data_IF_400582915393
#
_entry.id   IF_400582915393
#
_cell.length_a   1.000
_cell.length_b   1.000
_cell.length_c   1.000
_cell.angle_alpha   90.00
_cell.angle_beta   90.00
_cell.angle_gamma   90.00
#
_symmetry.space_group_name_H-M   'P 1'
#
loop_
_entity.id
_entity.type
_entity.pdbx_description
1 polymer ?
#
# COMPACT_ATOMS: atom_id res chain seq x y z
N UNK A 1 22.21 3.23 -7.86
CA UNK A 1 21.80 2.29 -8.05
C UNK A 1 21.77 1.86 -6.81
N UNK A 2 20.88 2.25 -6.34
CA UNK A 2 20.23 1.52 -4.52
C UNK A 2 19.11 0.03 -5.04
N UNK A 3 19.80 -0.75 -4.94
CA UNK A 3 18.80 -1.90 -5.48
C UNK A 3 18.41 -2.48 -3.80
N UNK A 4 17.46 -2.52 -3.59
CA UNK A 4 16.62 -2.66 -2.10
C UNK A 4 16.05 -4.11 -2.66
N UNK A 5 16.60 -4.59 -1.52
CA UNK A 5 16.23 -6.21 -1.13
C UNK A 5 14.44 -6.47 -1.31
N UNK A 6 13.45 -6.67 -2.17
CA UNK A 6 12.28 -7.27 -2.22
C UNK A 6 11.29 -6.44 -2.62
N UNK A 7 11.96 -5.69 -4.34
CA UNK A 7 10.73 -5.67 -5.46
C UNK A 7 10.73 -4.40 -5.47
N UNK A 8 10.64 -3.29 -4.36
CA UNK A 8 10.59 -1.83 -4.63
C UNK A 8 11.64 -1.45 -4.83
N UNK A 9 11.88 -0.85 -6.34
CA UNK A 9 12.54 -0.19 -6.95
C UNK A 9 12.84 1.24 -6.57
N UNK A 10 13.06 1.89 -5.95
CA UNK A 10 13.06 3.62 -5.93
C UNK A 10 13.89 4.04 -6.86
N UNK A 11 13.53 4.21 -8.04
CA UNK A 11 14.58 5.09 -9.37
C UNK A 11 14.32 6.26 -8.81
N UNK A 12 15.60 6.83 -8.43
CA UNK A 12 16.10 8.29 -7.91
C UNK A 12 17.07 8.05 -9.62
N UNK A 13 16.65 8.65 -10.36
CA UNK A 13 17.02 9.32 -11.78
C UNK A 13 17.92 10.43 -11.75
N UNK A 14 19.40 9.89 -10.75
CA UNK A 14 20.30 11.02 -10.59
C UNK A 14 20.39 11.17 -12.44
N UNK A 15 20.13 12.05 -13.54
CA UNK A 15 20.71 12.47 -14.63
C UNK A 15 22.04 13.62 -13.67
N UNK A 16 22.94 13.20 -14.71
CA UNK A 16 24.52 13.92 -14.28
C UNK A 16 24.54 15.13 -14.09
N UNK A 17 23.22 16.23 -13.31
CA UNK A 17 23.79 16.70 -12.65
C UNK A 17 24.89 17.26 -11.77
N UNK A 18 25.66 18.38 -11.73
CA UNK A 18 26.98 18.20 -10.53
C UNK A 18 25.93 18.94 -9.29
N UNK A 19 25.59 17.82 -8.54
CA UNK A 19 24.84 18.43 -7.56
C UNK A 19 26.14 19.28 -6.47
N UNK A 20 26.59 18.97 -6.96
CA UNK A 20 27.53 20.09 -5.90
C UNK A 20 27.95 21.30 -6.24
N UNK A 21 27.51 21.78 -7.20
CA UNK A 21 27.19 23.30 -7.66
C UNK A 21 25.80 23.81 -7.08
N UNK A 22 24.96 22.95 -7.00
CA UNK A 22 23.76 22.94 -6.30
C UNK A 22 23.37 23.27 -5.39
N UNK A 23 24.16 21.72 -3.95
CA UNK A 23 24.13 21.59 -2.92
C UNK A 23 24.92 23.26 -2.30
N UNK A 24 25.98 23.64 -2.24
CA UNK A 24 26.41 25.00 -1.58
C UNK A 24 25.32 26.50 -1.66
N UNK A 25 24.50 25.92 -2.88
CA UNK A 25 23.36 27.26 -2.51
C UNK A 25 22.16 26.70 -1.55
N UNK A 26 21.96 25.05 -0.85
CA UNK A 26 20.97 24.67 -0.03
C UNK A 26 21.77 25.30 1.18
N UNK A 27 22.74 25.57 1.44
CA UNK A 27 23.48 25.04 2.70
C UNK A 27 24.38 26.55 3.27
N UNK A 28 24.92 27.65 2.79
CA UNK A 28 24.91 28.88 2.90
C UNK A 28 26.87 28.40 3.17
N UNK A 29 27.56 28.85 2.46
CA UNK A 29 29.32 28.80 3.27
C UNK A 29 29.77 28.28 4.48
N UNK A 30 30.08 27.13 4.65
CA UNK A 30 30.44 26.80 5.72
C UNK A 30 29.83 25.29 6.52
N UNK A 31 28.51 25.15 5.70
CA UNK A 31 27.74 23.54 6.08
C UNK A 31 28.27 22.12 5.85
N UNK A 32 28.68 21.32 7.04
CA UNK A 32 28.81 20.05 6.61
C UNK A 32 28.05 19.04 5.69
N UNK A 33 26.98 19.42 5.48
CA UNK A 33 25.88 19.14 4.55
C UNK A 33 26.23 18.73 3.25
N UNK A 34 27.18 17.27 2.98
CA UNK A 34 27.19 16.91 1.80
C UNK A 34 26.05 16.33 1.40
N UNK A 35 25.87 15.76 0.13
CA UNK A 35 24.67 15.22 -0.78
C UNK A 35 24.97 13.56 -0.12
N UNK A 36 25.59 12.75 -0.33
CA UNK A 36 26.37 12.07 0.64
C UNK A 36 25.24 11.44 1.84
N UNK A 37 25.83 12.66 2.74
CA UNK A 37 25.59 12.70 4.32
C UNK A 37 23.62 12.81 4.45
N UNK A 38 23.40 13.72 3.81
CA UNK A 38 21.42 13.49 3.53
C UNK A 38 20.95 13.02 3.11
N UNK A 39 21.70 12.31 1.83
CA UNK A 39 21.18 10.79 1.61
C UNK A 39 20.70 9.60 2.50
N UNK A 40 22.25 9.66 2.92
CA UNK A 40 22.38 9.13 4.72
C UNK A 40 21.74 8.81 5.84
N UNK A 41 21.33 10.22 5.81
CA UNK A 41 19.92 10.28 6.91
C UNK A 41 18.63 10.16 6.30
N UNK A 42 18.52 10.38 5.20
CA UNK A 42 17.28 10.52 4.92
C UNK A 42 17.01 8.67 4.74
N UNK A 43 17.59 8.34 4.34
CA UNK A 43 18.20 6.49 3.89
C UNK A 43 17.66 5.87 5.32
N UNK A 44 18.71 6.22 6.48
CA UNK A 44 18.23 5.76 7.98
C UNK A 44 16.88 6.14 8.52
N UNK A 45 16.35 7.45 8.41
CA UNK A 45 15.03 7.52 8.84
C UNK A 45 13.90 6.89 7.80
N UNK A 46 13.77 7.02 6.54
CA UNK A 46 12.58 6.70 5.80
C UNK A 46 13.03 4.59 5.56
N UNK A 47 14.23 4.33 5.36
CA UNK A 47 14.43 3.26 4.76
C UNK A 47 14.59 1.99 6.13
N UNK A 48 15.25 2.89 6.93
CA UNK A 48 15.62 1.67 8.42
C UNK A 48 14.86 2.00 9.01
N UNK A 49 13.96 2.92 9.38
CA UNK A 49 13.44 3.38 10.47
C UNK A 49 14.12 4.22 11.63
N UNK A 50 15.23 4.85 11.11
CA UNK A 50 15.68 5.24 12.52
C UNK A 50 15.42 6.40 12.84
N UNK A 51 14.86 7.01 13.90
CA UNK A 51 14.69 8.40 14.30
C UNK A 51 15.59 9.40 14.09
N UNK A 52 15.49 10.87 14.04
CA UNK A 52 17.02 11.99 13.21
C UNK A 52 17.20 11.88 15.14
N UNK A 53 16.61 11.86 16.03
CA UNK A 53 16.99 11.78 17.79
C UNK A 53 17.65 10.42 17.79
N UNK A 54 17.74 9.54 16.89
CA UNK A 54 19.00 8.27 17.22
C UNK A 54 19.89 8.25 16.52
N UNK A 55 19.97 9.13 15.33
CA UNK A 55 20.57 9.62 14.50
C UNK A 55 22.29 10.66 15.07
N UNK A 56 21.31 11.58 15.95
CA UNK A 56 21.94 12.26 16.70
C UNK A 56 22.63 11.97 17.93
N UNK A 57 22.49 11.39 18.45
CA UNK A 57 23.02 10.04 19.77
C UNK A 57 24.22 9.22 18.72
N UNK A 58 24.09 8.79 17.59
CA UNK A 58 24.85 7.94 16.88
C UNK A 58 26.05 8.83 16.53
N UNK A 59 25.82 10.26 15.95
CA UNK A 59 26.90 11.51 15.18
C UNK A 59 27.72 11.39 16.43
N UNK A 60 26.44 11.85 17.63
CA UNK A 60 28.01 12.02 19.06
C UNK A 60 28.81 11.21 19.45
N UNK A 61 28.56 9.92 19.40
CA UNK A 61 29.40 9.42 19.71
C UNK A 61 30.70 9.32 19.02
N UNK A 62 30.68 9.37 17.43
CA UNK A 62 31.96 9.74 16.46
C UNK A 62 32.27 11.43 16.93
N UNK A 63 31.57 12.07 17.78
CA UNK A 63 32.59 13.92 18.25
C UNK A 63 31.43 14.99 17.07
N UNK A 64 30.67 14.31 16.69
CA UNK A 64 30.07 15.10 15.67
C UNK A 64 28.82 15.52 16.16
N UNK A 65 28.20 16.47 16.47
CA UNK A 65 27.25 17.66 16.81
C UNK A 65 26.58 17.77 15.53
N UNK A 66 25.60 16.83 15.43
CA UNK A 66 24.90 17.26 14.05
C UNK A 66 23.23 17.00 15.03
N UNK A 67 22.54 18.17 15.01
CA UNK A 67 21.14 18.37 15.98
C UNK A 67 20.04 17.76 14.89
N UNK A 68 19.49 17.14 15.52
CA UNK A 68 17.98 16.49 15.20
C UNK A 68 17.47 17.75 14.10
N UNK A 69 17.02 19.12 15.05
CA UNK A 69 17.03 20.34 14.02
C UNK A 69 17.81 20.26 12.67
N UNK A 70 18.48 20.70 12.59
CA UNK A 70 19.52 20.60 11.63
C UNK A 70 19.10 19.38 10.51
N UNK A 71 19.47 18.38 11.05
CA UNK A 71 19.19 16.86 10.01
C UNK A 71 18.03 17.32 9.04
N UNK A 72 16.38 17.76 9.92
CA UNK A 72 15.17 18.09 9.64
C UNK A 72 15.19 19.01 8.37
N UNK A 73 16.10 19.89 8.74
CA UNK A 73 15.96 21.62 7.98
C UNK A 73 16.20 20.90 6.21
N UNK A 74 18.05 20.02 6.63
CA UNK A 74 18.40 19.43 5.31
C UNK A 74 17.35 18.64 4.37
N UNK A 75 16.48 17.64 4.85
CA UNK A 75 15.74 16.64 4.76
C UNK A 75 14.57 17.61 4.20
N UNK A 76 14.21 18.67 4.33
CA UNK A 76 12.91 19.66 4.13
C UNK A 76 13.42 20.51 2.95
N UNK A 77 14.44 21.24 3.27
CA UNK A 77 15.31 21.73 2.39
C UNK A 77 15.30 20.71 0.87
N UNK A 78 16.00 19.68 1.06
CA UNK A 78 16.10 18.89 -0.19
C UNK A 78 14.34 18.30 -0.98
N UNK A 79 13.58 18.01 0.22
CA UNK A 79 12.35 17.84 -0.78
C UNK A 79 11.90 18.90 -1.05
N UNK A 80 12.05 20.41 -0.95
CA UNK A 80 11.11 21.62 -1.44
C UNK A 80 11.50 21.61 -2.72
N UNK A 81 13.36 21.48 -2.84
CA UNK A 81 13.86 22.21 -4.07
C UNK A 81 14.07 20.50 -4.84
N UNK A 82 14.29 19.62 -4.73
CA UNK A 82 14.67 18.50 -5.50
C UNK A 82 13.89 17.16 -5.55
N UNK A 83 13.19 16.91 -4.70
CA UNK A 83 12.25 15.56 -4.23
C UNK A 83 11.17 15.73 -5.23
N UNK A 84 10.42 17.49 -4.48
CA UNK A 84 9.20 17.31 -4.96
C UNK A 84 9.16 17.46 -6.85
N UNK A 85 10.00 18.19 -7.05
CA UNK A 85 10.23 17.63 -8.94
C UNK A 85 10.03 16.51 -9.45
N UNK A 86 10.98 15.56 -8.76
CA UNK A 86 10.67 14.61 -9.31
C UNK A 86 9.29 13.73 -8.93
N UNK A 87 9.27 13.90 -7.42
CA UNK A 87 7.70 13.46 -7.16
C UNK A 87 6.52 13.88 -8.41
N UNK A 88 6.78 14.87 -8.64
CA UNK A 88 5.81 15.37 -9.39
C UNK A 88 6.02 14.37 -10.83
N UNK A 89 7.23 14.61 -11.10
CA UNK A 89 7.69 13.73 -12.47
C UNK A 89 7.05 12.39 -12.13
N UNK A 90 7.22 11.69 -11.38
CA UNK A 90 7.44 9.98 -11.03
C UNK A 90 5.30 9.99 -11.08
N UNK A 91 4.43 11.23 -10.22
CA UNK A 91 2.91 11.23 -10.76
C UNK A 91 2.61 11.04 -12.07
N UNK A 92 3.29 12.00 -12.60
CA UNK A 92 3.22 12.20 -14.42
C UNK A 92 3.10 10.70 -14.83
N UNK A 93 4.06 9.91 -14.55
CA UNK A 93 4.27 8.33 -15.26
C UNK A 93 3.29 7.84 -14.85
N UNK A 94 3.24 7.70 -13.66
CA UNK A 94 1.98 7.08 -12.71
C UNK A 94 0.70 7.19 -13.34
N UNK A 95 0.31 8.21 -13.43
CA UNK A 95 -1.26 8.08 -14.40
C UNK A 95 -1.16 7.80 -15.56
N UNK A 96 -0.03 7.48 -16.03
CA UNK A 96 -0.30 6.57 -17.37
C UNK A 96 -0.68 5.59 -17.29
N UNK A 97 0.06 4.56 -16.22
CA UNK A 97 -0.74 3.14 -15.85
C UNK A 97 -2.07 2.69 -15.87
N UNK A 98 -2.43 1.73 -16.80
CA UNK A 98 -3.37 1.58 -16.82
C UNK A 98 -3.66 0.47 -15.20
N UNK A 99 -3.05 -0.10 -14.26
CA UNK A 99 -3.41 -1.16 -13.92
C UNK A 99 -2.29 -0.09 -12.22
N UNK A 100 -3.24 -0.02 -11.21
CA UNK A 100 -2.91 0.57 -10.27
C UNK A 100 -3.21 -0.16 -8.85
N UNK A 101 -2.87 -0.17 -7.58
CA UNK A 101 -3.01 -0.82 -5.79
C UNK A 101 -3.23 1.15 -5.45
N UNK A 102 -4.16 0.90 -4.47
CA UNK A 102 -4.07 2.08 -3.46
C UNK A 102 -4.43 0.98 -1.78
N UNK A 103 -3.69 1.87 -0.92
CA UNK A 103 -3.73 1.86 0.58
C UNK A 103 -3.49 2.68 1.31
N UNK A 104 -4.21 3.00 2.56
CA UNK A 104 -3.80 3.72 3.63
C UNK A 104 -3.39 3.78 5.20
N UNK A 105 -3.27 4.14 5.58
CA UNK A 105 -2.81 4.27 7.21
C UNK A 105 -2.53 5.06 7.68
N UNK A 106 -2.78 4.90 8.91
CA UNK A 106 -2.94 6.31 10.17
C UNK A 106 -1.94 6.49 10.35
N UNK A 107 -1.77 7.89 10.34
CA UNK A 107 0.18 9.24 10.90
C UNK A 107 -1.15 9.70 11.99
N UNK A 108 -0.09 9.93 12.68
CA UNK A 108 -0.56 11.36 14.35
C UNK A 108 0.71 12.38 13.53
N UNK A 109 0.08 13.61 13.17
CA UNK A 109 0.92 14.90 13.12
C UNK A 109 0.43 15.93 14.28
N UNK A 110 1.21 16.20 14.92
CA UNK A 110 0.66 17.08 16.61
C UNK A 110 0.64 18.48 15.84
N UNK A 111 1.75 19.16 15.08
CA UNK A 111 1.30 20.56 14.80
C UNK A 111 0.51 20.73 13.43
N UNK A 112 -0.42 19.80 13.18
CA UNK A 112 -1.71 20.03 11.86
C UNK A 112 -2.44 21.16 12.42
N UNK A 113 -2.35 22.15 11.90
CA UNK A 113 -3.35 23.44 12.10
C UNK A 113 -4.84 22.99 12.37
N UNK A 114 -5.66 23.67 13.57
CA UNK A 114 -6.80 23.20 13.25
C UNK A 114 -7.73 21.93 14.39
N UNK A 115 -6.37 21.15 14.53
CA UNK A 115 -6.61 20.02 14.74
C UNK A 115 -5.68 19.37 15.82
N UNK A 116 -6.65 18.60 17.08
CA UNK A 116 -6.07 18.56 18.28
C UNK A 116 -4.72 17.48 17.85
N UNK A 117 -4.13 17.63 18.94
CA UNK A 117 -2.49 16.82 18.62
C UNK A 117 -2.33 15.00 18.60
N UNK A 118 -4.07 14.80 18.75
CA UNK A 118 -4.46 13.36 19.40
C UNK A 118 -4.85 13.27 17.97
N UNK A 119 -5.14 14.15 16.97
CA UNK A 119 -6.19 13.35 15.92
C UNK A 119 -5.53 12.65 14.48
N UNK A 120 -6.03 11.67 14.49
CA UNK A 120 -5.44 10.45 13.36
C UNK A 120 -5.88 11.26 11.90
N UNK A 121 -4.57 11.54 11.35
CA UNK A 121 -4.44 11.97 9.52
C UNK A 121 -3.94 10.35 9.42
N UNK A 122 -3.69 10.29 7.99
CA UNK A 122 -3.70 9.50 6.53
C UNK A 122 -2.75 9.47 5.79
N UNK A 123 -1.69 8.47 5.57
CA UNK A 123 -0.90 8.47 4.61
C UNK A 123 -1.19 7.46 3.70
N UNK A 124 -1.86 7.45 2.39
CA UNK A 124 -1.92 6.74 1.65
C UNK A 124 -0.81 6.48 0.60
N UNK A 125 -0.88 5.50 -0.17
CA UNK A 125 0.09 4.92 -1.03
C UNK A 125 -0.59 4.57 -2.45
N UNK A 126 0.12 4.46 -3.01
CA UNK A 126 -0.64 4.43 -4.91
C UNK A 126 0.71 3.50 -5.66
N UNK A 127 0.37 2.44 -5.78
CA UNK A 127 1.47 2.09 -6.47
C UNK A 127 1.09 1.42 -7.98
N UNK A 128 2.26 1.09 -8.74
CA UNK A 128 1.71 1.00 -9.91
C UNK A 128 1.55 -1.06 -10.13
N UNK A 129 0.80 -1.76 -10.70
CA UNK A 129 0.79 -3.16 -10.53
C UNK A 129 2.12 -3.51 -10.70
N UNK A 130 2.65 -4.72 -10.76
CA UNK A 130 3.42 -5.59 -10.78
C UNK A 130 3.64 -6.12 -12.37
N UNK A 131 2.29 -6.18 -12.93
CA UNK A 131 1.88 -7.09 -13.98
C UNK A 131 1.58 -5.88 -15.13
N UNK A 132 1.70 -4.78 -14.30
CA UNK A 132 0.92 -3.36 -15.53
C UNK A 132 1.88 -3.49 -16.85
N UNK A 133 3.20 -3.81 -16.72
CA UNK A 133 4.33 -3.34 -17.81
C UNK A 133 4.85 -2.30 -17.80
N UNK A 134 4.27 -1.19 -16.49
CA UNK A 134 4.75 0.43 -16.08
C UNK A 134 5.89 -0.42 -15.41
N UNK A 135 7.02 0.82 -15.43
CA UNK A 135 7.90 0.84 -13.99
C UNK A 135 7.01 1.03 -13.00
N UNK A 136 7.81 -0.05 -11.69
CA UNK A 136 7.37 -0.05 -10.46
C UNK A 136 7.46 1.68 -9.67
N UNK A 137 6.67 1.69 -9.27
CA UNK A 137 6.23 3.30 -8.46
C UNK A 137 5.84 3.05 -7.28
N UNK A 138 5.90 3.90 -6.42
CA UNK A 138 5.21 3.78 -5.14
C UNK A 138 5.03 5.36 -4.41
N UNK A 139 3.97 5.80 -4.88
CA UNK A 139 3.93 7.45 -4.35
C UNK A 139 2.79 7.04 -3.28
N UNK A 140 3.45 8.16 -1.99
CA UNK A 140 2.89 8.96 -0.83
C UNK A 140 2.17 9.88 -0.58
N UNK A 141 1.21 9.88 -0.41
CA UNK A 141 0.22 11.12 -0.23
C UNK A 141 0.29 11.21 1.13
N UNK A 142 0.10 12.28 1.76
CA UNK A 142 -0.53 12.73 3.25
C UNK A 142 -1.72 13.70 2.94
N UNK A 143 -2.95 13.06 3.84
CA UNK A 143 -4.04 13.43 3.43
C UNK A 143 -4.35 13.89 5.43
N UNK A 144 -5.44 14.60 5.66
CA UNK A 144 -6.04 15.26 7.04
C UNK A 144 -6.83 14.04 7.17
N UNK A 145 -7.58 13.18 6.43
CA UNK A 145 -8.42 12.53 6.76
C UNK A 145 -8.77 10.85 5.45
N UNK A 146 -9.62 10.24 5.88
CA UNK A 146 -9.77 9.01 5.22
C UNK A 146 -10.82 9.08 4.07
N UNK A 147 -11.09 10.69 3.70
CA UNK A 147 -12.44 10.82 2.96
C UNK A 147 -12.05 10.57 1.31
N UNK A 148 -13.26 9.67 0.47
CA UNK A 148 -12.84 9.69 -0.58
C UNK A 148 -12.56 10.33 -1.64
N UNK A 149 -12.87 11.57 -1.72
CA UNK A 149 -12.61 12.32 -2.87
C UNK A 149 -10.69 13.00 -2.29
N UNK A 150 -10.17 12.13 -1.57
CA UNK A 150 -8.33 12.48 -1.91
C UNK A 150 -7.73 11.33 -3.10
N UNK A 151 -8.12 10.09 -2.95
CA UNK A 151 -8.04 9.23 -4.28
C UNK A 151 -8.61 9.89 -5.61
N UNK A 152 -9.38 10.99 -5.34
CA UNK A 152 -10.15 11.26 -6.87
C UNK A 152 -9.51 12.76 -7.55
N UNK A 153 -8.82 13.47 -6.14
CA UNK A 153 -7.48 14.45 -5.92
C UNK A 153 -6.84 14.12 -6.72
N UNK A 154 -6.09 12.85 -5.92
CA UNK A 154 -5.05 12.57 -6.47
C UNK A 154 -4.76 12.03 -7.83
N UNK A 155 -5.95 11.02 -8.25
CA UNK A 155 -5.33 10.40 -9.66
C UNK A 155 -6.18 11.56 -10.65
N UNK A 156 -6.78 12.68 -10.43
CA UNK A 156 -6.62 14.09 -10.96
C UNK A 156 -7.56 13.90 -12.30
N UNK A 157 -8.64 13.01 -12.10
CA UNK A 157 -9.37 12.75 -13.48
C UNK A 157 -8.12 12.34 -14.87
N UNK A 158 -6.87 12.08 -14.78
CA UNK A 158 -6.10 11.54 -15.72
C UNK A 158 -6.21 10.09 -15.86
N UNK A 159 -6.44 9.73 -14.78
CA UNK A 159 -6.47 7.98 -14.67
C UNK A 159 -7.28 7.35 -15.24
N UNK A 160 -7.37 6.42 -15.86
CA UNK A 160 -8.28 5.83 -16.20
C UNK A 160 -7.89 4.40 -16.67
N UNK A 161 -8.57 3.04 -16.08
CA UNK A 161 -7.88 2.27 -15.74
C UNK A 161 -8.18 1.24 -14.65
N UNK A 162 -7.37 0.06 -14.29
CA UNK A 162 -7.50 -0.67 -12.81
C UNK A 162 -7.16 -0.16 -11.86
N UNK A 163 -7.66 -0.17 -10.78
CA UNK A 163 -7.62 0.39 -9.52
C UNK A 163 -8.00 -0.50 -8.39
N UNK A 164 -6.79 -1.80 -7.89
CA UNK A 164 -7.09 -2.43 -6.71
C UNK A 164 -7.19 -1.78 -5.33
N UNK A 165 -7.87 -2.25 -4.77
CA UNK A 165 -7.89 -1.80 -3.30
C UNK A 165 -8.47 -3.15 -2.15
N UNK A 166 -8.92 -2.43 -0.97
CA UNK A 166 -9.15 -3.24 -0.03
C UNK A 166 -11.00 -2.98 -0.05
N UNK A 167 -12.08 -3.56 0.49
CA UNK A 167 -13.74 -3.06 0.46
C UNK A 167 -13.69 -1.57 1.16
N UNK A 168 -12.82 -0.75 1.09
CA UNK A 168 -13.48 0.37 2.01
C UNK A 168 -14.41 1.34 0.77
N UNK A 169 -15.10 1.53 1.45
CA UNK A 169 -16.41 2.27 0.64
C UNK A 169 -15.85 4.00 0.19
N UNK A 170 -14.41 4.18 0.57
CA UNK A 170 -14.05 5.55 -0.41
C UNK A 170 -13.51 5.62 -1.56
N UNK A 171 -13.25 4.11 -2.16
CA UNK A 171 -13.02 3.75 -3.43
C UNK A 171 -14.08 3.86 -4.17
N UNK A 172 -15.37 3.41 -3.76
CA UNK A 172 -16.72 2.88 -4.84
C UNK A 172 -17.15 4.23 -5.30
N UNK A 173 -17.09 5.50 -4.61
CA UNK A 173 -17.21 6.93 -5.25
C UNK A 173 -16.13 7.34 -6.66
N UNK A 174 -15.06 6.59 -7.14
CA UNK A 174 -14.84 7.12 -8.28
C UNK A 174 -15.13 7.06 -9.49
N UNK A 175 -14.89 7.96 -10.61
CA UNK A 175 -15.38 7.95 -12.06
C UNK A 175 -15.40 6.73 -12.23
N UNK A 176 -16.51 6.71 -13.13
CA UNK A 176 -16.87 5.70 -14.33
C UNK A 176 -15.79 5.33 -15.15
N UNK A 177 -14.76 5.59 -15.24
CA UNK A 177 -13.52 5.85 -16.14
C UNK A 177 -12.39 4.61 -15.13
N UNK A 178 -12.39 4.41 -13.94
CA UNK A 178 -12.21 3.59 -13.17
C UNK A 178 -13.14 2.40 -12.65
N UNK A 179 -12.17 1.19 -13.28
CA UNK A 179 -12.68 0.51 -12.70
C UNK A 179 -11.86 -0.52 -11.24
N UNK A 180 -12.69 -0.50 -9.85
CA UNK A 180 -12.16 -0.68 -9.04
C UNK A 180 -12.42 -2.26 -9.04
N UNK A 181 -10.99 -3.03 -8.34
CA UNK A 181 -11.30 -4.25 -8.06
C UNK A 181 -10.99 -4.22 -6.64
N UNK A 182 -11.41 -5.19 -6.04
CA UNK A 182 -11.30 -5.94 -4.97
C UNK A 182 -10.10 -6.80 -4.49
N UNK A 183 -9.84 -6.99 -3.29
CA UNK A 183 -8.66 -7.77 -2.70
C UNK A 183 -9.41 -9.16 -1.89
N UNK A 184 -8.99 -10.45 -2.49
CA UNK A 184 -9.62 -11.96 -2.06
C UNK A 184 -8.44 -11.98 -0.63
N UNK A 185 -7.60 -11.73 -0.19
CA UNK A 185 -6.91 -11.33 1.08
C UNK A 185 -7.79 -10.60 2.14
N UNK A 186 -8.95 -9.58 1.94
CA UNK A 186 -9.53 -9.15 2.71
C UNK A 186 -10.62 -9.71 3.40
N UNK A 187 -11.25 -10.67 2.58
CA UNK A 187 -12.49 -11.31 2.30
C UNK A 187 -11.70 -13.25 3.42
N UNK A 188 -10.57 -12.96 2.44
CA UNK A 188 -9.89 -14.18 3.77
C UNK A 188 -9.76 -14.63 4.67
N UNK A 189 -9.09 -13.22 5.35
CA UNK A 189 -9.09 -12.28 6.56
C UNK A 189 -9.98 -12.51 7.60
N UNK A 190 -11.51 -12.14 7.34
CA UNK A 190 -12.61 -12.60 7.95
C UNK A 190 -12.59 -13.71 8.00
N UNK A 191 -12.69 -15.06 7.24
CA UNK A 191 -12.44 -15.66 7.87
C UNK A 191 -11.89 -16.55 8.56
N UNK A 192 -10.84 -15.93 8.39
CA UNK A 192 -9.34 -16.70 9.30
C UNK A 192 -9.66 -16.50 10.71
N UNK A 193 -10.31 -15.51 11.06
CA UNK A 193 -10.53 -14.95 12.42
C UNK A 193 -11.83 -15.52 12.80
N UNK A 194 -12.98 -15.94 11.70
CA UNK A 194 -14.05 -16.70 12.18
C UNK A 194 -13.46 -18.22 12.52
N UNK A 195 -12.69 -18.73 12.06
CA UNK A 195 -12.34 -19.63 12.21
C UNK A 195 -10.96 -19.69 13.26
N UNK A 196 -10.52 -18.82 13.62
CA UNK A 196 -9.49 -18.68 14.97
C UNK A 196 -10.40 -18.51 16.17
N UNK A 197 -11.40 -17.96 16.02
CA UNK A 197 -12.39 -17.99 17.40
C UNK A 197 -12.98 -19.77 17.37
N UNK A 198 -12.88 -20.25 16.66
CA UNK A 198 -13.50 -21.81 16.72
C UNK A 198 -12.61 -22.52 17.63
N UNK A 199 -10.98 -22.28 16.94
CA UNK A 199 -10.01 -22.81 17.48
C UNK A 199 -9.70 -23.64 19.33
N UNK A 200 -10.34 -22.95 20.54
CA UNK A 200 -10.54 -23.45 21.05
C UNK A 200 -11.86 -24.56 21.70
N UNK A 201 -12.59 -24.52 20.92
CA UNK A 201 -13.33 -25.44 21.12
C UNK A 201 -13.51 -26.41 20.22
N UNK A 202 -13.12 -26.36 19.13
CA UNK A 202 -13.37 -27.31 18.28
C UNK A 202 -12.06 -28.39 17.94
N UNK A 203 -12.18 -29.61 17.68
CA UNK A 203 -11.08 -30.41 17.25
C UNK A 203 -10.91 -30.11 15.82
N UNK A 204 -9.50 -30.74 14.90
CA UNK A 204 -8.91 -29.90 14.36
C UNK A 204 -9.81 -30.44 12.78
N UNK A 205 -10.91 -31.80 13.05
CA UNK A 205 -11.42 -32.55 12.27
C UNK A 205 -12.91 -31.90 12.02
N UNK A 206 -13.70 -30.93 13.30
CA UNK A 206 -14.62 -30.60 13.70
C UNK A 206 -14.51 -29.15 12.70
N UNK A 207 -13.23 -28.35 12.86
CA UNK A 207 -12.75 -27.29 12.12
C UNK A 207 -13.26 -27.16 10.94
N UNK A 208 -12.91 -28.34 9.89
CA UNK A 208 -12.44 -28.78 8.36
C UNK A 208 -14.01 -28.95 8.34
N UNK A 209 -15.41 -29.07 8.95
CA UNK A 209 -16.35 -28.89 8.49
C UNK A 209 -16.90 -27.92 8.99
N UNK A 210 -16.62 -26.70 9.10
CA UNK A 210 -16.80 -25.52 9.19
C UNK A 210 -16.61 -24.74 8.22
N UNK A 211 -17.87 -24.17 8.27
CA UNK A 211 -17.82 -23.30 7.28
C UNK A 211 -16.88 -22.47 6.71
N UNK A 212 -16.08 -21.38 7.52
CA UNK A 212 -14.95 -20.91 7.88
C UNK A 212 -13.66 -21.19 6.56
N UNK A 213 -13.31 -23.11 7.14
CA UNK A 213 -12.62 -23.73 6.52
C UNK A 213 -12.87 -23.41 5.16
N UNK A 214 -13.84 -24.07 4.88
CA UNK A 214 -14.58 -24.45 3.53
C UNK A 214 -14.59 -23.41 2.49
N UNK A 215 -14.60 -22.01 2.91
CA UNK A 215 -14.28 -20.56 2.63
C UNK A 215 -13.25 -20.54 2.17
N UNK A 216 -11.71 -20.81 3.41
CA UNK A 216 -10.64 -20.58 3.51
C UNK A 216 -9.96 -21.66 2.36
N UNK A 217 -10.81 -23.13 1.82
CA UNK A 217 -9.93 -23.81 0.89
C UNK A 217 -10.07 -23.36 -0.37
N UNK A 218 -11.24 -22.88 -0.47
CA UNK A 218 -11.86 -22.30 -2.15
C UNK A 218 -11.02 -21.53 -2.57
N UNK A 219 -11.00 -20.18 -1.43
CA UNK A 219 -10.27 -19.28 -1.66
C UNK A 219 -8.41 -19.63 -1.83
N UNK A 220 -8.53 -20.40 -1.33
CA UNK A 220 -6.94 -20.95 -1.37
C UNK A 220 -6.38 -21.68 -2.21
N UNK A 221 -7.81 -22.22 -3.14
CA UNK A 221 -7.25 -22.71 -4.40
C UNK A 221 -7.39 -21.55 -5.47
N UNK A 222 -8.03 -20.75 -5.49
CA UNK A 222 -7.78 -19.54 -6.22
C UNK A 222 -6.12 -18.89 -6.39
N UNK A 223 -5.59 -18.86 -5.08
CA UNK A 223 -4.50 -18.83 -4.58
C UNK A 223 -3.22 -20.11 -5.75
N UNK A 224 -3.48 -20.64 -5.52
CA UNK A 224 -2.85 -21.91 -6.04
C UNK A 224 -2.88 -21.76 -7.39
N UNK A 225 -4.21 -21.41 -7.95
CA UNK A 225 -4.25 -21.10 -9.66
C UNK A 225 -2.95 -19.77 -10.03
N UNK A 226 -3.12 -19.08 -8.75
CA UNK A 226 -1.97 -17.44 -9.33
C UNK A 226 -0.72 -17.80 -9.27
N UNK A 227 -0.41 -18.63 -8.15
CA UNK A 227 1.05 -19.50 -8.52
C UNK A 227 1.66 -19.94 -9.47
N UNK A 228 0.67 -21.26 -10.34
CA UNK A 228 0.98 -21.85 -11.23
C UNK A 228 1.18 -20.50 -12.51
N UNK A 229 0.20 -19.85 -12.65
CA UNK A 229 0.46 -18.96 -13.73
C UNK A 229 1.10 -17.26 -13.50
N UNK A 230 1.91 -17.54 -12.67
CA UNK A 230 2.41 -16.03 -11.99
C UNK A 230 3.74 -15.64 -12.95
N UNK A 231 4.22 -16.46 -14.04
CA UNK A 231 5.26 -16.28 -14.67
C UNK A 231 4.42 -16.39 -16.39
N UNK A 232 3.39 -16.44 -16.63
CA UNK A 232 2.48 -16.43 -17.78
C UNK A 232 2.64 -15.14 -18.38
N UNK A 233 2.57 -14.91 -19.50
CA UNK A 233 1.66 -13.55 -20.08
C UNK A 233 0.75 -13.16 -19.68
N UNK A 234 -0.12 -11.94 -19.76
CA UNK A 234 -1.38 -11.93 -19.25
C UNK A 234 -2.52 -11.86 -20.10
N UNK A 235 -2.01 -12.44 -21.29
CA UNK A 235 -3.28 -13.39 -22.35
C UNK A 235 -3.43 -15.03 -21.67
N UNK A 236 -1.82 -15.56 -21.46
CA UNK A 236 -2.44 -16.82 -20.91
C UNK A 236 -2.96 -16.78 -19.54
N UNK A 237 -2.44 -16.01 -18.69
CA UNK A 237 -2.65 -15.69 -17.16
C UNK A 237 -4.61 -15.12 -17.47
N UNK A 238 -4.69 -14.80 -18.36
CA UNK A 238 -6.39 -14.28 -18.35
C UNK A 238 -6.80 -15.73 -18.73
N UNK A 239 -6.27 -16.69 -19.49
CA UNK A 239 -7.34 -18.08 -20.57
C UNK A 239 -7.14 -18.90 -19.08
N UNK A 240 -6.02 -18.88 -18.31
CA UNK A 240 -6.26 -20.15 -16.96
C UNK A 240 -7.05 -19.96 -16.32
N UNK A 241 -7.19 -18.47 -15.92
CA UNK A 241 -8.07 -17.36 -14.64
C UNK A 241 -9.45 -17.83 -15.40
N UNK A 242 -9.92 -18.32 -17.01
CA UNK A 242 -11.15 -18.50 -17.25
C UNK A 242 -11.55 -20.06 -17.02
N UNK A 243 -10.56 -21.13 -17.17
CA UNK A 243 -10.69 -21.96 -17.05
C UNK A 243 -10.47 -22.73 -15.79
N UNK A 244 -9.45 -22.42 -14.94
CA UNK A 244 -9.39 -22.80 -13.43
C UNK A 244 -10.25 -22.10 -12.22
N UNK A 245 -9.58 -21.03 -12.32
CA UNK A 245 -10.28 -20.05 -11.30
C UNK A 245 -12.07 -19.45 -11.16
N UNK A 246 -12.18 -19.21 -12.64
CA UNK A 246 -13.79 -18.70 -12.61
C UNK A 246 -14.89 -19.65 -12.44
N UNK A 247 -14.65 -21.16 -12.40
CA UNK A 247 -15.23 -21.99 -12.11
C UNK A 247 -15.42 -21.81 -10.46
N UNK A 248 -14.01 -21.97 -10.05
CA UNK A 248 -14.22 -21.85 -8.54
C UNK A 248 -14.62 -21.01 -7.69
N UNK A 249 -14.65 -19.27 -8.28
CA UNK A 249 -15.07 -18.19 -7.43
C UNK A 249 -16.85 -18.44 -8.10
N UNK A 250 -17.65 -18.75 -9.19
CA UNK A 250 -18.63 -19.23 -9.42
C UNK A 250 -19.41 -19.63 -8.27
N UNK A 251 -19.04 -20.93 -8.02
CA UNK A 251 -18.96 -21.77 -7.00
C UNK A 251 -18.84 -21.43 -5.85
N UNK A 252 -18.03 -20.43 -5.30
CA UNK A 252 -17.74 -19.73 -4.01
C UNK A 252 -19.14 -18.70 -4.15
N UNK A 253 -19.42 -17.94 -4.57
CA UNK A 253 -20.39 -16.94 -4.29
C UNK A 253 -21.81 -17.89 -4.45
N UNK A 254 -22.15 -18.64 -5.37
CA UNK A 254 -23.01 -19.54 -5.46
C UNK A 254 -23.52 -19.96 -3.86
N UNK A 255 -22.10 -20.99 -3.72
CA UNK A 255 -22.14 -21.18 -2.39
C UNK A 255 -22.59 -20.18 -0.93
N UNK A 256 -21.93 -18.98 -1.00
CA UNK A 256 -22.36 -17.79 -0.04
C UNK A 256 -23.46 -17.14 -0.06
N UNK A 257 -23.94 -17.13 -1.44
CA UNK A 257 -25.15 -16.80 -1.39
C UNK A 257 -26.47 -17.76 -0.82
N UNK A 258 -26.24 -19.04 -1.17
CA UNK A 258 -27.46 -19.87 -0.70
C UNK A 258 -27.33 -19.95 0.76
N UNK A 259 -26.43 -19.11 1.82
CA UNK A 259 -26.08 -19.04 3.07
C UNK A 259 -26.45 -17.90 3.78
N UNK A 260 -26.90 -16.76 2.64
CA UNK A 260 -27.00 -14.72 2.89
C UNK A 260 -28.08 -14.89 4.28
N UNK A 261 -29.59 -15.82 4.04
CA UNK A 261 -30.84 -15.53 5.05
C UNK A 261 -30.58 -16.56 5.85
N UNK A 262 -29.45 -17.08 6.20
CA UNK A 262 -29.29 -17.81 7.23
C UNK A 262 -28.57 -18.20 8.15
N UNK A 263 -27.52 -17.05 7.98
CA UNK A 263 -26.44 -16.58 8.86
C UNK A 263 -26.97 -15.29 9.73
N UNK A 264 -26.34 -15.63 11.00
CA UNK A 264 -26.24 -14.64 11.98
C UNK A 264 -25.52 -13.63 11.79
N UNK A 265 -26.12 -12.27 11.35
CA UNK A 265 -25.38 -11.08 10.89
C UNK A 265 -24.20 -10.41 12.25
N UNK A 266 -24.54 -11.18 13.29
CA UNK A 266 -23.57 -10.31 14.68
C UNK A 266 -22.63 -11.31 14.72
N UNK A 267 -22.62 -12.51 14.27
CA UNK A 267 -21.29 -13.67 14.07
C UNK A 267 -20.36 -13.31 13.33
N UNK A 268 -19.35 -13.93 13.44
CA UNK A 268 -17.86 -13.58 12.76
C UNK A 268 -17.87 -14.10 11.63
N UNK A 269 -18.65 -15.16 11.23
CA UNK A 269 -18.74 -15.92 9.80
C UNK A 269 -20.02 -15.28 9.38
N UNK A 270 -20.82 -14.76 9.86
CA UNK A 270 -22.07 -13.82 9.23
C UNK A 270 -21.40 -12.96 8.44
N UNK A 271 -20.07 -11.86 9.58
CA UNK A 271 -19.48 -10.96 8.89
C UNK A 271 -18.80 -11.12 8.07
N UNK A 272 -17.99 -12.16 8.10
CA UNK A 272 -17.21 -12.55 6.58
C UNK A 272 -17.69 -13.01 5.16
N UNK A 273 -19.41 -14.03 5.35
CA UNK A 273 -19.98 -13.85 4.40
C UNK A 273 -20.47 -12.84 3.64
N UNK A 274 -21.33 -11.91 4.69
CA UNK A 274 -21.86 -10.74 3.77
C UNK A 274 -20.76 -9.44 3.55
N UNK A 275 -19.15 -9.43 4.20
CA UNK A 275 -18.67 -8.74 3.50
C UNK A 275 -18.18 -9.41 2.04
N UNK A 276 -17.78 -10.68 1.78
CA UNK A 276 -17.63 -11.28 0.92
C UNK A 276 -18.60 -11.66 -0.21
N UNK A 277 -19.95 -11.31 0.13
CA UNK A 277 -21.14 -11.02 -0.76
C UNK A 277 -21.22 -9.64 -1.23
N UNK A 278 -20.42 -8.88 -0.26
CA UNK A 278 -20.91 -7.18 -0.81
C UNK A 278 -19.76 -6.81 -1.66
N UNK A 279 -18.57 -7.60 -1.44
CA UNK A 279 -17.33 -7.58 -2.33
C UNK A 279 -17.51 -8.39 -3.49
N UNK A 280 -18.57 -8.92 -3.89
CA UNK A 280 -18.42 -10.27 -5.12
C UNK A 280 -18.31 -9.49 -6.65
N UNK A 281 -19.01 -7.92 -6.76
CA UNK A 281 -18.94 -7.61 -7.76
C UNK A 281 -17.79 -6.45 -8.15
N UNK A 282 -16.65 -6.65 -7.34
CA UNK A 282 -15.52 -6.04 -6.98
C UNK A 282 -14.33 -7.02 -7.58
N UNK A 283 -14.51 -8.30 -6.37
CA UNK A 283 -13.75 -9.59 -6.25
C UNK A 283 -13.65 -10.28 -7.58
N UNK A 284 -14.66 -10.69 -8.30
CA UNK A 284 -14.64 -11.06 -9.76
C UNK A 284 -13.87 -10.38 -10.63
N UNK A 285 -13.75 -8.56 -11.14
CA UNK A 285 -12.81 -8.40 -12.00
C UNK A 285 -11.74 -8.71 -12.03
N UNK A 286 -11.07 -9.32 -11.11
CA UNK A 286 -9.41 -9.79 -11.72
C UNK A 286 -9.21 -10.91 -12.35
N UNK A 287 -10.52 -11.59 -12.66
CA UNK A 287 -10.72 -12.67 -13.93
C UNK A 287 -11.09 -11.80 -15.46
N UNK A 288 -10.79 -10.51 -15.29
CA UNK A 288 -11.33 -9.72 -16.40
C UNK A 288 -10.24 -9.47 -17.30
N UNK A 289 -8.76 -9.49 -16.47
CA UNK A 289 -7.74 -9.12 -17.17
C UNK A 289 -6.40 -9.46 -16.29
N UNK A 290 -5.90 -10.48 -17.39
CA UNK A 290 -4.60 -10.70 -17.09
C UNK A 290 -3.62 -10.04 -16.33
N UNK A 291 -3.30 -9.17 -16.41
CA UNK A 291 -2.90 -7.42 -15.71
C UNK A 291 -2.98 -7.76 -14.25
N UNK A 292 -4.39 -8.17 -13.81
CA UNK A 292 -4.84 -7.43 -12.64
C UNK A 292 -4.28 -8.83 -11.55
N UNK A 293 -3.84 -8.30 -10.84
CA UNK A 293 -3.73 -9.13 -9.05
C UNK A 293 -4.76 -9.28 -8.18
N UNK A 294 -5.17 -10.85 -8.05
CA UNK A 294 -5.92 -10.81 -6.88
C UNK A 294 -6.16 -10.53 -5.93
N UNK A 295 -5.10 -9.59 -5.09
CA UNK A 295 -5.32 -8.94 -3.93
C UNK A 295 -4.51 -7.81 -4.21
N UNK A 296 -4.43 -7.26 -2.88
CA UNK A 296 -3.98 -5.65 -2.80
C UNK A 296 -2.43 -5.58 -1.84
N UNK A 297 -2.15 -6.97 -1.60
CA UNK A 297 -0.59 -7.41 -0.87
C UNK A 297 0.40 -6.61 -1.27
N UNK A 298 0.52 -6.11 -2.52
CA UNK A 298 1.82 -5.34 -3.24
C UNK A 298 1.65 -3.62 -2.45
N UNK A 299 0.18 -3.28 -2.38
CA UNK A 299 0.14 -1.98 -1.38
C UNK A 299 0.63 -2.31 -0.22
N UNK A 300 -0.33 -3.50 0.62
CA UNK A 300 -0.15 -3.25 1.75
C UNK A 300 1.57 -3.52 2.12
N UNK A 301 2.16 -4.51 1.21
CA UNK A 301 3.72 -4.00 1.63
C UNK A 301 4.28 -2.86 1.73
N UNK A 302 4.39 -2.05 0.30
CA UNK A 302 4.52 -0.61 0.48
C UNK A 302 4.31 0.14 1.33
N UNK A 303 3.19 0.49 1.89
CA UNK A 303 2.78 0.50 3.52
C UNK A 303 3.65 0.11 4.82
N UNK A 304 3.96 -1.09 4.62
CA UNK A 304 4.35 -1.87 5.61
C UNK A 304 5.89 -0.90 6.59
N UNK A 305 6.55 -0.72 5.47
CA UNK A 305 8.07 0.40 5.30
C UNK A 305 7.56 1.08 6.08
N UNK A 306 6.68 2.15 5.99
CA UNK A 306 6.45 3.35 6.39
C UNK A 306 5.61 3.06 7.83
N UNK A 307 5.24 2.57 8.20
CA UNK A 307 4.35 1.84 9.43
C UNK A 307 5.37 1.59 10.04
N UNK A 308 6.44 0.44 9.75
CA UNK A 308 7.54 0.44 10.94
C UNK A 308 8.25 1.54 11.14
N UNK A 309 8.75 2.10 10.54
CA UNK A 309 8.94 3.93 10.48
C UNK A 309 8.05 4.96 11.77
N UNK A 310 7.02 4.87 11.24
CA UNK A 310 5.97 5.47 12.39
C UNK A 310 6.22 4.89 13.64
N UNK A 311 6.35 3.56 14.03
CA UNK A 311 6.05 2.97 15.09
C UNK A 311 7.57 3.24 16.00
N UNK A 312 8.69 3.61 14.98
CA UNK A 312 9.68 4.32 15.54
C UNK A 312 9.76 5.51 15.82
N UNK A 313 9.16 6.36 15.17
CA UNK A 313 9.36 7.94 15.43
C UNK A 313 7.67 8.47 16.34
N UNK A 314 6.71 7.68 16.03
CA UNK A 314 5.52 7.67 16.37
C UNK A 314 4.30 8.64 16.29
N UNK A 315 4.85 9.83 15.92
CA UNK A 315 4.35 10.87 15.11
C UNK A 315 5.53 11.98 14.39
N UNK A 316 4.74 12.74 13.55
CA UNK A 316 5.05 13.86 13.35
C UNK A 316 4.89 15.04 13.67
N UNK A 317 6.58 16.35 13.63
CA UNK A 317 6.11 17.35 14.48
C UNK A 317 4.82 18.59 13.71
N UNK A 318 5.24 18.22 12.25
CA UNK A 318 4.26 19.13 11.86
C UNK A 318 4.41 18.04 10.19
N UNK A 319 3.47 18.82 8.89
CA UNK A 319 3.20 18.55 7.99
C UNK A 319 4.81 18.56 6.94
N UNK A 320 5.32 19.06 6.91
CA UNK A 320 6.62 19.72 6.10
C UNK A 320 7.94 18.49 7.08
#
# INVERSE_FOLDING_TARGET
MLDLAGGTTVYLACGATDLRKSYNGLVGGGSIATPSLVAGIMNAKYVNGMPLARQEREFARYNLNLSTKTMANWIIGCADRYLKLLYDRMKEEFLKSRYIHCDETRIQVIGEPDQKGSTQNWMWVYLTDEYSGSPRMALFDYERTCAGYHPVKFLDGRFHGYLTCDGYQAYHGLDDSITVTGCFTHARRRFDAALTALKKDFTKEQLKETVAYNAMTRIGNLYKVEELIRNKTPEERHEERQKQSRPVVDALFEWLHSMEDSVDRSSLIGDAILYTLNQEPYLRRYLDDGHLSIDNNSAERAIKNFAVGRRNWLFAKSIR
#
